data_IF_983794763009
#
_entry.id   IF_983794763009
#
_cell.length_a   1.000
_cell.length_b   1.000
_cell.length_c   1.000
_cell.angle_alpha   90.00
_cell.angle_beta   90.00
_cell.angle_gamma   90.00
#
_symmetry.space_group_name_H-M   'P 1'
#
loop_
_entity.id
_entity.type
_entity.pdbx_description
1 polymer ?
#
# COMPACT_ATOMS: atom_id res chain seq x y z
N UNK A 1 -21.28 -8.85 13.76
CA UNK A 1 -19.99 -8.19 13.81
C UNK A 1 -18.87 -8.35 12.43
N UNK A 2 -18.68 -8.34 11.23
CA UNK A 2 -18.18 -9.18 10.28
C UNK A 2 -17.40 -7.65 10.24
N UNK A 3 -15.73 -7.88 11.38
CA UNK A 3 -14.88 -6.65 11.04
C UNK A 3 -14.40 -6.85 9.95
N UNK A 4 -13.96 -6.24 9.08
CA UNK A 4 -13.08 -5.58 7.70
C UNK A 4 -13.78 -5.96 6.37
N UNK A 5 -14.97 -5.96 6.37
CA UNK A 5 -15.87 -5.58 5.35
C UNK A 5 -15.31 -6.57 3.73
N UNK A 6 -14.97 -7.53 3.81
CA UNK A 6 -14.46 -8.54 2.87
C UNK A 6 -12.81 -7.40 2.42
N UNK A 7 -12.11 -7.00 2.76
CA UNK A 7 -11.70 -6.48 2.91
C UNK A 7 -10.00 -6.83 3.20
N UNK A 8 -8.85 -6.78 3.01
CA UNK A 8 -7.28 -7.51 3.32
C UNK A 8 -6.33 -6.50 3.18
N UNK A 9 -5.39 -6.10 3.82
CA UNK A 9 -4.41 -5.94 3.76
C UNK A 9 -3.10 -6.13 3.23
N UNK A 10 -2.29 -6.27 2.67
CA UNK A 10 -1.17 -6.95 2.06
C UNK A 10 0.27 -6.29 1.49
N UNK A 11 1.22 -7.07 1.97
CA UNK A 11 2.69 -6.02 2.12
C UNK A 11 3.57 -7.15 0.47
N UNK A 12 3.42 -6.51 -0.10
CA UNK A 12 4.43 -6.36 -1.51
C UNK A 12 5.48 -6.67 -1.16
N UNK A 13 6.33 -7.57 -0.52
CA UNK A 13 7.95 -7.48 -0.51
C UNK A 13 8.90 -6.63 -1.40
N UNK A 14 8.45 -7.32 -2.51
CA UNK A 14 10.02 -6.72 -3.42
C UNK A 14 9.49 -5.25 -4.03
N UNK A 15 8.67 -4.98 -3.17
CA UNK A 15 9.21 -3.00 -3.13
C UNK A 15 8.15 -2.36 -2.02
N UNK A 16 7.83 -3.04 -0.49
CA UNK A 16 7.40 -2.36 0.26
C UNK A 16 6.17 -1.98 0.28
N UNK A 17 5.64 -1.99 -0.75
CA UNK A 17 4.33 -1.05 -0.92
C UNK A 17 3.31 -2.37 0.18
N UNK A 18 1.99 -1.00 0.27
CA UNK A 18 1.09 -1.87 1.60
C UNK A 18 -0.35 -1.70 0.25
N UNK A 19 -1.19 -3.03 -0.26
CA UNK A 19 -1.56 -3.35 -1.07
C UNK A 19 -3.35 -3.52 -0.28
N UNK A 20 -4.11 -2.78 -0.64
CA UNK A 20 -5.69 -3.02 0.16
C UNK A 20 -6.32 -3.71 -0.71
N UNK A 21 -6.87 -5.22 -0.57
CA UNK A 21 -7.45 -5.83 -1.53
C UNK A 21 -9.29 -6.31 -0.99
N UNK A 22 -10.18 -5.71 -1.77
CA UNK A 22 -11.57 -6.00 -1.21
C UNK A 22 -12.18 -6.58 -3.00
N UNK A 23 -13.03 -7.32 -2.95
CA UNK A 23 -14.12 -7.72 -3.69
C UNK A 23 -13.50 -8.14 -5.14
N UNK A 24 -12.27 -9.07 -5.11
CA UNK A 24 -11.34 -9.00 -6.08
C UNK A 24 -10.74 -8.19 -6.97
N UNK A 25 -10.83 -6.64 -6.17
CA UNK A 25 -10.08 -6.04 -6.65
C UNK A 25 -8.90 -5.07 -5.91
N UNK A 26 -8.00 -4.65 -6.28
CA UNK A 26 -6.73 -4.19 -5.48
C UNK A 26 -6.59 -2.41 -5.62
N UNK A 27 -5.85 -2.40 -4.50
CA UNK A 27 -5.32 -0.75 -4.71
C UNK A 27 -4.06 -0.61 -3.76
N UNK A 28 -3.31 0.15 -4.06
CA UNK A 28 -1.84 0.49 -4.07
C UNK A 28 -2.36 1.56 -3.03
N UNK A 29 -1.58 1.52 -1.40
CA UNK A 29 -1.45 2.44 -0.60
C UNK A 29 -0.47 3.35 -0.50
N UNK A 30 0.31 2.90 -0.56
CA UNK A 30 2.09 3.20 -0.03
C UNK A 30 2.31 2.18 0.69
N UNK A 31 4.08 2.91 0.99
CA UNK A 31 4.36 2.10 2.00
C UNK A 31 4.56 2.66 3.54
N UNK A 32 4.58 1.82 4.30
CA UNK A 32 4.87 1.97 5.77
C UNK A 32 6.44 2.30 5.95
N UNK A 33 7.39 1.53 5.38
CA UNK A 33 8.59 1.60 5.18
C UNK A 33 8.84 2.69 4.90
N UNK A 34 9.85 3.27 5.66
CA UNK A 34 10.81 4.60 4.97
C UNK A 34 12.18 4.60 4.87
N UNK A 35 13.19 4.90 4.59
CA UNK A 35 14.63 5.36 4.99
C UNK A 35 15.13 6.15 5.58
N UNK A 36 16.32 6.54 6.09
CA UNK A 36 16.90 7.49 7.15
C UNK A 36 15.98 8.87 7.02
N UNK A 37 16.06 8.90 6.08
CA UNK A 37 15.56 10.46 5.36
C UNK A 37 13.96 10.96 5.37
N UNK A 38 12.85 9.50 5.28
CA UNK A 38 11.39 9.43 5.39
C UNK A 38 11.48 9.51 4.02
N UNK A 39 11.99 8.79 3.30
CA UNK A 39 11.26 8.73 2.06
C UNK A 39 11.53 7.15 1.38
N UNK A 40 9.85 6.62 1.01
CA UNK A 40 10.03 5.62 0.22
C UNK A 40 11.06 5.03 -0.92
N UNK A 41 11.51 3.63 -0.52
CA UNK A 41 12.59 3.09 -1.74
C UNK A 41 11.78 2.52 -2.34
N UNK A 42 11.50 3.16 -4.10
CA UNK A 42 10.74 2.59 -5.04
C UNK A 42 11.02 1.38 -5.59
N UNK A 43 10.65 0.31 -5.88
CA UNK A 43 10.70 -0.84 -6.05
C UNK A 43 11.88 -1.78 -5.26
N UNK A 44 12.49 -1.23 -4.09
CA UNK A 44 13.60 -1.02 -3.29
C UNK A 44 15.05 -1.15 -4.06
N UNK A 45 14.63 -0.64 -5.44
CA UNK A 45 16.21 -0.73 -6.46
C UNK A 45 17.42 0.12 -5.96
N UNK A 46 17.18 1.25 -4.42
CA UNK A 46 17.98 1.73 -4.44
C UNK A 46 18.89 0.96 -3.00
N UNK A 47 18.05 0.15 -2.31
CA UNK A 47 19.19 -0.57 -1.73
C UNK A 47 19.36 -0.09 -0.22
N UNK A 48 18.64 1.01 0.33
CA UNK A 48 18.54 1.29 1.73
C UNK A 48 18.00 0.69 2.77
N UNK A 49 18.42 0.68 4.12
CA UNK A 49 17.34 0.20 5.00
C UNK A 49 16.47 0.88 5.15
N UNK A 50 15.47 0.07 5.02
CA UNK A 50 14.06 1.06 5.37
C UNK A 50 13.59 0.23 6.90
N UNK A 51 13.02 1.36 7.45
CA UNK A 51 12.35 1.34 9.01
C UNK A 51 11.09 1.62 8.75
N UNK A 52 10.14 0.96 10.27
CA UNK A 52 8.86 1.22 9.85
C UNK A 52 8.19 2.81 10.33
N UNK A 53 7.67 3.32 9.94
CA UNK A 53 7.45 4.36 10.25
C UNK A 53 6.17 4.68 11.05
N UNK A 54 6.10 5.12 12.50
CA UNK A 54 5.14 4.90 13.25
C UNK A 54 3.83 5.55 12.59
N UNK A 55 4.14 7.23 12.02
CA UNK A 55 3.66 7.88 11.44
C UNK A 55 2.70 7.59 10.37
N UNK A 56 3.14 6.46 9.31
CA UNK A 56 2.56 6.26 8.51
C UNK A 56 1.67 4.57 8.80
N UNK A 57 1.83 4.20 10.11
CA UNK A 57 1.13 3.03 10.51
C UNK A 57 -0.36 3.67 10.60
N UNK A 58 0.18 4.88 11.62
CA UNK A 58 -1.10 5.58 12.41
C UNK A 58 -1.81 5.80 11.16
N UNK A 59 -1.50 6.68 10.25
CA UNK A 59 -2.39 6.97 8.95
C UNK A 59 -2.84 5.80 8.47
N UNK A 60 -2.37 4.45 8.01
CA UNK A 60 -2.83 3.19 7.64
C UNK A 60 -4.09 2.81 8.22
N UNK A 61 -3.79 2.88 9.73
CA UNK A 61 -4.56 2.20 10.39
C UNK A 61 -6.08 3.39 10.45
N UNK A 62 -6.00 4.11 10.39
CA UNK A 62 -6.93 5.80 10.63
C UNK A 62 -7.75 5.30 8.89
N UNK A 63 -6.97 5.39 8.20
CA UNK A 63 -7.34 4.89 6.81
C UNK A 63 -8.82 3.71 6.69
N UNK A 64 -7.98 2.64 7.38
CA UNK A 64 -8.33 1.17 7.41
C UNK A 64 -9.96 1.03 8.32
N UNK A 65 -9.77 2.15 9.44
CA UNK A 65 -11.05 2.16 10.43
C UNK A 65 -12.41 2.84 10.23
N UNK A 66 -11.66 3.95 8.55
CA UNK A 66 -12.94 4.56 8.35
C UNK A 66 -12.87 4.59 6.77
N UNK A 67 -12.55 3.14 6.60
CA UNK A 67 -12.17 2.74 5.04
C UNK A 67 -12.30 3.98 3.85
N UNK A 68 -11.19 4.68 4.08
CA UNK A 68 -10.90 5.63 2.97
C UNK A 68 -10.67 6.14 2.08
N UNK A 69 -10.02 4.70 1.59
CA UNK A 69 -8.81 3.81 0.31
C UNK A 69 -10.27 4.02 -0.30
N UNK A 70 -11.63 3.86 -0.36
CA UNK A 70 -12.62 4.44 -1.39
C UNK A 70 -12.86 5.79 -1.50
N UNK A 71 -12.47 6.62 -0.97
CA UNK A 71 -13.38 8.29 -0.64
C UNK A 71 -11.76 9.00 -1.19
N UNK A 72 -10.45 8.75 -0.70
CA UNK A 72 -8.95 8.79 -1.52
C UNK A 72 -8.97 9.10 -3.02
N UNK A 73 -9.53 8.17 -4.06
CA UNK A 73 -9.42 8.16 -5.32
C UNK A 73 -8.51 7.20 -5.29
N UNK A 74 -8.23 6.09 -4.86
CA UNK A 74 -7.29 5.09 -4.86
C UNK A 74 -7.56 4.44 -6.49
N UNK A 75 -6.48 4.08 -7.27
CA UNK A 75 -6.54 3.30 -8.32
C UNK A 75 -6.97 1.53 -8.21
N UNK A 76 -8.29 1.41 -8.40
CA UNK A 76 -8.76 0.17 -7.72
C UNK A 76 -8.37 -0.51 -8.98
N UNK A 77 -7.52 -1.65 -9.62
CA UNK A 77 -7.44 -2.58 -10.27
C UNK A 77 -7.51 -3.92 -10.21
N UNK A 78 -8.28 -4.75 -11.21
CA UNK A 78 -8.05 -6.20 -10.96
C UNK A 78 -7.18 -7.30 -10.61
N UNK A 79 -7.44 -8.09 -10.02
CA UNK A 79 -6.44 -9.26 -9.36
C UNK A 79 -5.15 -9.40 -10.42
N UNK A 80 -5.82 -9.77 -11.65
CA UNK A 80 -4.75 -9.68 -12.76
C UNK A 80 -4.20 -8.48 -12.92
N UNK A 81 -4.64 -7.32 -13.15
CA UNK A 81 -3.82 -6.20 -13.03
C UNK A 81 -2.73 -5.59 -12.09
N UNK A 82 -2.81 -6.14 -11.08
CA UNK A 82 -2.13 -5.73 -9.67
C UNK A 82 -0.98 -6.03 -9.86
N UNK A 83 -0.51 -7.17 -10.80
CA UNK A 83 1.28 -7.57 -11.04
C UNK A 83 1.55 -6.16 -11.71
N UNK A 84 0.93 -6.09 -12.61
CA UNK A 84 1.39 -4.85 -13.37
C UNK A 84 1.35 -3.19 -12.78
N UNK A 85 0.23 -3.32 -12.29
CA UNK A 85 0.41 -1.64 -11.42
C UNK A 85 1.50 -1.67 -10.37
N UNK A 86 2.10 -2.88 -9.37
CA UNK A 86 2.97 -3.00 -9.05
C UNK A 86 4.37 -2.93 -9.12
N UNK A 87 4.84 -3.75 -10.40
CA UNK A 87 5.67 -3.33 -11.15
C UNK A 87 5.62 -1.71 -11.48
N UNK A 88 4.72 -1.19 -11.99
CA UNK A 88 4.58 0.12 -12.58
C UNK A 88 4.17 1.34 -11.30
N UNK A 89 4.20 0.71 -10.08
CA UNK A 89 3.61 1.81 -8.82
C UNK A 89 5.00 2.45 -8.75
N UNK A 90 6.43 2.13 -9.06
CA UNK A 90 7.12 3.36 -9.22
C UNK A 90 7.82 4.89 -10.01
N UNK A 91 6.61 4.44 -10.81
CA UNK A 91 6.35 5.83 -12.26
C UNK A 91 5.25 6.30 -11.04
N UNK A 92 4.05 6.08 -10.41
CA UNK A 92 3.22 6.78 -9.93
C UNK A 92 3.75 7.49 -8.46
N UNK A 93 3.12 8.38 -8.57
CA UNK A 93 3.57 9.63 -7.44
C UNK A 93 4.17 9.14 -5.95
#
# INVERSE_FOLDING_TARGET
MECGGDACCFIALNSSLIVVVREGLAAVWGSVYLDAHGEEDRNLRRGKPLFLSARRVDCLRSDWAEQEFERTGATWSTMAGLQQLLKDAHLLR
#
